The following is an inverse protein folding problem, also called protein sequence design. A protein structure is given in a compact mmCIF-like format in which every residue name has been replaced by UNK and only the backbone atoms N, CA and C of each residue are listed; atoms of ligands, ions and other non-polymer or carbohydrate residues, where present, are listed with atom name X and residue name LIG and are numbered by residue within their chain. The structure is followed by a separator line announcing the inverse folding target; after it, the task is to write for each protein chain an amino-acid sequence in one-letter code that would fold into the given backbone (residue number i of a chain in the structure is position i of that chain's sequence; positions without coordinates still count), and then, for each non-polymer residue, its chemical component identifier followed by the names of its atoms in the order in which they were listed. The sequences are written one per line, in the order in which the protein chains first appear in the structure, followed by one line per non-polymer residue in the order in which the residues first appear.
data_IF_588859375228
#
_entry.id   IF_588859375228
#
_cell.length_a   1.000
_cell.length_b   1.000
_cell.length_c   1.000
_cell.angle_alpha   90.00
_cell.angle_beta   90.00
_cell.angle_gamma   90.00
#
_symmetry.space_group_name_H-M   'P 1'
#
loop_
_entity.id
_entity.type
_entity.pdbx_description
1 polymer ?
#
# COMPACT_ATOMS: atom_id res chain seq x y z
N UNK A 1 28.69 -18.80 17.92
CA UNK A 1 27.50 -18.38 17.92
C UNK A 1 26.33 -19.33 16.97
N UNK A 2 25.31 -18.98 16.71
CA UNK A 2 24.30 -19.53 16.05
C UNK A 2 24.63 -19.06 14.54
N UNK A 3 24.34 -19.84 13.60
CA UNK A 3 24.48 -19.15 11.97
C UNK A 3 22.96 -18.82 11.51
N UNK A 4 22.86 -17.54 11.85
CA UNK A 4 21.38 -16.50 11.57
C UNK A 4 22.04 -15.74 11.56
N UNK A 5 22.69 -15.47 10.36
CA UNK A 5 23.21 -14.43 9.36
C UNK A 5 23.26 -14.51 7.71
N UNK A 6 22.25 -14.21 7.51
CA UNK A 6 22.17 -14.11 5.99
C UNK A 6 21.11 -12.90 5.20
N UNK A 7 20.27 -12.04 5.96
CA UNK A 7 20.17 -10.88 5.62
C UNK A 7 19.40 -9.63 6.09
N UNK A 8 20.34 -8.92 6.16
CA UNK A 8 19.85 -7.45 7.04
C UNK A 8 17.78 -7.23 6.93
N UNK A 9 17.91 -6.96 8.33
CA UNK A 9 16.36 -6.72 8.24
C UNK A 9 15.82 -5.51 7.16
N UNK A 10 14.29 -6.01 6.24
CA UNK A 10 14.55 -5.44 5.48
C UNK A 10 14.08 -3.95 5.86
N UNK A 11 14.84 -2.83 5.83
CA UNK A 11 14.87 -1.60 6.65
C UNK A 11 13.50 -0.99 6.18
N UNK A 12 12.61 0.39 7.27
CA UNK A 12 11.32 0.68 7.06
C UNK A 12 11.31 1.65 5.42
N UNK A 13 12.34 1.93 4.57
CA UNK A 13 12.81 1.83 3.08
C UNK A 13 11.76 1.18 2.03
N UNK A 14 11.57 -0.23 2.46
CA UNK A 14 10.32 -0.95 1.59
C UNK A 14 8.91 0.11 1.40
N UNK A 15 8.48 0.63 2.48
CA UNK A 15 7.28 1.82 2.25
C UNK A 15 7.54 3.27 1.11
N UNK A 16 8.81 3.37 0.64
CA UNK A 16 8.85 4.30 -0.45
C UNK A 16 9.32 3.74 -1.37
N UNK A 17 8.82 2.63 -1.51
CA UNK A 17 8.93 1.77 -2.99
C UNK A 17 7.84 1.75 -3.79
N UNK A 18 7.49 2.19 -5.00
CA UNK A 18 6.56 2.78 -5.42
C UNK A 18 5.37 2.46 -4.97
N UNK A 19 4.96 0.94 -4.87
CA UNK A 19 3.82 0.20 -5.00
C UNK A 19 3.54 0.56 -3.28
N UNK A 20 4.22 0.33 -2.72
CA UNK A 20 4.29 0.70 -1.10
C UNK A 20 3.99 1.88 -0.83
N UNK A 21 4.68 2.75 -1.55
CA UNK A 21 4.13 4.62 -0.79
C UNK A 21 2.95 4.90 -1.54
N UNK A 22 2.71 4.19 -2.76
CA UNK A 22 1.23 4.63 -3.56
C UNK A 22 0.16 4.36 -3.11
N UNK A 23 -0.09 3.29 -1.83
CA UNK A 23 -0.71 3.16 -0.79
C UNK A 23 -1.19 4.58 -0.17
N UNK A 24 -0.40 4.96 0.53
CA UNK A 24 -0.01 6.18 1.22
C UNK A 24 -0.40 7.49 0.51
N UNK A 25 0.05 7.27 -0.77
CA UNK A 25 -0.25 8.66 -1.81
C UNK A 25 -1.75 8.92 -1.80
N UNK A 26 -2.33 7.39 -2.19
CA UNK A 26 -3.57 7.60 -2.16
C UNK A 26 -4.77 7.56 -0.89
N UNK A 27 -4.27 7.69 -0.44
CA UNK A 27 -5.14 8.24 1.48
C UNK A 27 -4.84 9.80 1.24
N UNK A 28 -3.83 10.06 1.01
CA UNK A 28 -3.46 11.42 1.09
C UNK A 28 -4.04 12.05 -0.26
N UNK A 29 -4.73 12.04 -1.39
CA UNK A 29 -5.54 12.16 -2.12
C UNK A 29 -6.67 12.03 -1.80
N UNK A 30 -7.73 11.34 -1.18
CA UNK A 30 -8.98 11.09 -0.43
C UNK A 30 -8.93 11.87 0.90
N UNK A 31 -7.80 12.59 1.63
CA UNK A 31 -7.80 13.29 2.51
C UNK A 31 -8.29 14.78 1.75
N UNK A 32 -7.85 14.60 0.48
CA UNK A 32 -7.94 16.22 -0.10
C UNK A 32 -8.97 16.36 -0.89
N UNK A 33 -10.37 15.29 -0.57
CA UNK A 33 -11.39 15.28 -1.51
C UNK A 33 -11.13 14.94 -2.98
N UNK A 34 -10.04 14.20 -3.38
CA UNK A 34 -9.10 13.75 -4.97
C UNK A 34 -9.97 12.29 -4.49
N UNK A 35 -11.36 12.32 -4.67
CA UNK A 35 -11.57 10.86 -4.04
C UNK A 35 -11.63 9.72 -5.17
N UNK A 36 -12.01 10.03 -6.59
CA UNK A 36 -11.66 9.22 -7.42
C UNK A 36 -10.21 8.85 -7.94
N UNK A 37 -9.35 10.13 -7.93
CA UNK A 37 -7.23 9.21 -8.41
C UNK A 37 -7.51 8.88 -6.84
N UNK A 38 -7.84 9.33 -5.73
CA UNK A 38 -7.09 8.22 -4.20
C UNK A 38 -7.56 6.65 -4.57
N UNK A 39 -9.07 6.74 -4.71
CA UNK A 39 -8.88 5.10 -4.76
C UNK A 39 -8.43 4.30 -6.09
N UNK A 40 -8.31 5.36 -7.22
CA UNK A 40 -7.40 4.44 -8.16
C UNK A 40 -5.92 4.49 -7.84
N UNK A 41 -5.22 5.31 -7.43
CA UNK A 41 -4.40 5.16 -6.92
C UNK A 41 -3.48 4.33 -5.93
N UNK A 42 -4.88 3.63 -5.21
CA UNK A 42 -4.65 2.87 -4.03
C UNK A 42 -5.17 1.31 -4.46
N UNK A 43 -5.98 1.38 -5.82
CA UNK A 43 -6.08 -0.12 -6.64
C UNK A 43 -4.72 -0.50 -7.35
N UNK A 44 -4.36 0.50 -8.13
CA UNK A 44 -3.38 0.27 -9.03
C UNK A 44 -2.35 -0.27 -7.52
N UNK A 45 -1.64 0.38 -6.74
CA UNK A 45 -0.98 0.28 -5.88
C UNK A 45 -1.09 -1.12 -5.27
N UNK A 46 -2.06 -1.70 -5.13
CA UNK A 46 -2.50 -2.73 -4.78
C UNK A 46 -2.09 -3.80 -5.35
N UNK A 47 -2.85 -3.67 -6.72
CA UNK A 47 -2.44 -4.56 -7.97
C UNK A 47 -1.01 -4.98 -8.17
N UNK A 48 -0.58 -3.70 -7.88
CA UNK A 48 1.29 -4.03 -8.23
C UNK A 48 2.12 -4.30 -6.98
N UNK A 49 1.79 -4.88 -5.81
CA UNK A 49 2.07 -5.23 -4.66
C UNK A 49 2.87 -6.52 -5.26
N UNK A 50 4.00 -6.79 -4.30
CA UNK A 50 4.82 -8.47 -4.50
C UNK A 50 3.61 -9.13 -4.33
N UNK A 51 3.50 -10.19 -5.26
CA UNK A 51 2.38 -11.29 -5.38
C UNK A 51 1.49 -11.29 -3.70
N UNK A 52 3.00 -11.89 -2.99
CA UNK A 52 2.77 -12.60 -1.18
C UNK A 52 1.86 -11.59 -0.33
N UNK A 53 2.03 -10.37 -1.15
CA UNK A 53 1.38 -8.95 -0.68
C UNK A 53 0.35 -8.58 -0.81
N UNK A 54 -0.23 -8.75 -1.83
CA UNK A 54 -1.17 -8.12 -2.56
C UNK A 54 -2.85 -8.55 -2.02
N UNK A 55 -2.70 -9.99 -1.27
CA UNK A 55 -4.08 -10.44 -0.66
C UNK A 55 -3.21 -10.01 1.05
N UNK A 56 -2.20 -9.69 1.53
CA UNK A 56 -2.24 -9.54 2.85
C UNK A 56 -3.19 -8.83 3.69
N UNK A 57 -3.62 -9.38 5.02
CA UNK A 57 -4.50 -9.12 5.68
C UNK A 57 -4.18 -7.53 6.06
N UNK A 58 -2.76 -6.84 6.10
CA UNK A 58 -2.63 -5.61 6.98
C UNK A 58 -2.82 -4.51 5.35
N UNK A 59 -3.25 -4.99 3.89
CA UNK A 59 -3.64 -3.89 3.05
C UNK A 59 -5.70 -3.81 3.20
N UNK A 60 -6.30 -4.44 3.98
CA UNK A 60 -7.88 -4.33 4.06
C UNK A 60 -7.70 -3.07 4.14
N UNK A 61 -7.39 -2.00 5.27
CA UNK A 61 -7.84 -0.83 5.49
C UNK A 61 -7.40 0.06 4.26
N UNK A 62 -6.69 -0.12 3.32
CA UNK A 62 -6.61 0.46 1.95
C UNK A 62 -7.67 -0.03 1.00
N UNK A 63 -7.80 -1.24 1.10
CA UNK A 63 -9.23 -1.49 0.16
C UNK A 63 -10.62 -1.15 0.70
N UNK A 64 -10.59 -0.76 2.01
CA UNK A 64 -11.83 0.03 2.56
C UNK A 64 -11.68 1.57 2.35
N UNK A 65 -10.87 1.83 1.98
CA UNK A 65 -10.68 3.25 1.66
C UNK A 65 -11.06 3.62 0.69
N UNK A 66 -10.67 2.67 -0.48
CA UNK A 66 -10.84 2.92 -1.61
C UNK A 66 -12.36 2.61 -2.03
N UNK A 67 -12.86 1.24 -1.20
CA UNK A 67 -14.47 0.91 -1.56
C UNK A 67 -15.16 2.59 -0.74
N UNK A 68 -14.69 2.99 -0.10
CA UNK A 68 -15.36 4.71 0.02
C UNK A 68 -15.30 5.96 -0.52
N UNK A 69 -13.81 5.82 -1.02
CA UNK A 69 -13.72 7.05 -2.07
C UNK A 69 -14.78 6.83 -3.49
N UNK A 70 -14.95 5.37 -3.78
CA UNK A 70 -15.24 5.14 -5.25
C UNK A 70 -17.02 5.46 -4.76
N UNK A 71 -17.58 5.27 -3.40
CA UNK A 71 -19.02 5.06 -3.24
C UNK A 71 -19.34 7.39 -2.59
N UNK A 72 -17.88 7.70 -2.80
CA UNK A 72 -18.49 9.52 -2.56
C UNK A 72 -18.81 9.94 -3.20
#
# INVERSE_FOLDING_TARGET
MPKAARHPPPETAYWLLPNFHGLNIGLALIALDEHTDGAARIRHSLANLPEDQQGANWTIEYRRAAEQAEAA
#
